data_IF_383280407055
#
_entry.id   IF_383280407055
#
_cell.length_a   1.000
_cell.length_b   1.000
_cell.length_c   1.000
_cell.angle_alpha   90.00
_cell.angle_beta   90.00
_cell.angle_gamma   90.00
#
_symmetry.space_group_name_H-M   'P 1'
#
loop_
_entity.id
_entity.type
_entity.pdbx_description
1 polymer ?
#
# COMPACT_ATOMS: atom_id res chain seq x y z
N UNK A 1 8.23 -16.47 -25.51
CA UNK A 1 9.14 -17.21 -24.43
C UNK A 1 9.36 -16.40 -23.10
N UNK A 2 9.17 -16.53 -21.94
CA UNK A 2 9.66 -16.13 -21.18
C UNK A 2 11.10 -16.67 -20.58
N UNK A 3 11.68 -15.04 -20.90
CA UNK A 3 13.31 -15.15 -20.77
C UNK A 3 13.49 -15.77 -19.30
N UNK A 4 14.55 -16.64 -19.74
CA UNK A 4 15.03 -17.62 -18.76
C UNK A 4 15.54 -16.64 -17.63
N UNK A 5 15.49 -16.82 -15.83
CA UNK A 5 15.76 -16.30 -14.84
C UNK A 5 17.38 -16.17 -14.80
N UNK A 6 17.74 -14.94 -14.89
CA UNK A 6 19.15 -14.45 -15.10
C UNK A 6 19.49 -15.02 -13.77
N UNK A 7 20.43 -15.39 -13.36
CA UNK A 7 21.24 -16.55 -12.48
C UNK A 7 22.53 -16.31 -12.31
N UNK A 8 22.97 -15.45 -11.20
CA UNK A 8 24.47 -15.21 -10.75
C UNK A 8 24.75 -15.10 -9.06
N UNK A 9 25.85 -16.34 -9.13
CA UNK A 9 27.04 -16.61 -7.93
C UNK A 9 27.77 -15.67 -7.55
N UNK A 10 27.36 -14.61 -6.40
CA UNK A 10 28.14 -13.84 -5.97
C UNK A 10 29.19 -14.45 -4.54
N UNK A 11 29.82 -14.26 -4.16
CA UNK A 11 30.65 -13.81 -2.69
C UNK A 11 30.12 -12.60 -2.10
N UNK A 12 29.69 -13.53 -0.42
CA UNK A 12 29.67 -12.46 0.93
C UNK A 12 30.97 -11.86 0.96
N UNK A 13 31.27 -10.70 1.30
CA UNK A 13 32.04 -9.51 1.39
C UNK A 13 32.75 -9.85 3.56
N UNK A 14 33.23 -8.99 3.76
CA UNK A 14 33.21 -9.16 5.25
C UNK A 14 32.59 -8.48 5.95
N UNK A 15 31.76 -8.49 7.40
CA UNK A 15 30.48 -8.14 7.85
C UNK A 15 29.06 -8.22 7.09
N UNK A 16 29.16 -9.70 6.21
CA UNK A 16 27.85 -10.04 6.23
C UNK A 16 27.24 -9.16 4.53
N UNK A 17 28.16 -8.32 3.97
CA UNK A 17 28.04 -7.69 3.10
C UNK A 17 27.98 -8.53 1.43
N UNK A 18 26.63 -8.20 0.57
CA UNK A 18 27.12 -8.62 -0.70
C UNK A 18 26.69 -7.30 -1.55
N UNK A 19 27.50 -8.16 -2.94
CA UNK A 19 27.60 -6.54 -4.03
C UNK A 19 26.21 -7.14 -4.88
N UNK A 20 25.63 -6.77 -5.52
CA UNK A 20 24.10 -6.83 -6.45
C UNK A 20 24.89 -6.41 -7.74
N UNK A 21 25.52 -7.24 -8.26
CA UNK A 21 25.71 -7.25 -9.58
C UNK A 21 25.11 -5.62 -10.53
N UNK A 22 25.92 -5.09 -11.61
CA UNK A 22 25.31 -3.91 -11.96
C UNK A 22 23.48 -4.23 -13.16
N UNK A 23 23.74 -5.58 -13.94
CA UNK A 23 22.93 -5.71 -14.35
C UNK A 23 21.86 -6.34 -13.61
N UNK A 24 21.59 -6.55 -12.47
CA UNK A 24 20.75 -6.59 -11.70
C UNK A 24 19.93 -5.44 -10.99
N UNK A 25 21.02 -4.19 -10.82
CA UNK A 25 20.36 -3.15 -10.12
C UNK A 25 19.92 -2.45 -11.36
N UNK A 26 20.06 -2.73 -12.45
CA UNK A 26 19.82 -1.76 -13.72
C UNK A 26 17.96 -2.39 -14.36
N UNK A 27 18.10 -3.09 -14.28
CA UNK A 27 16.84 -4.11 -14.32
C UNK A 27 15.93 -4.00 -13.41
N UNK A 28 16.18 -4.10 -12.13
CA UNK A 28 15.42 -3.93 -10.62
C UNK A 28 15.30 -2.20 -10.36
N UNK A 29 16.18 -1.19 -11.02
CA UNK A 29 15.89 0.28 -10.94
C UNK A 29 16.97 0.58 -9.45
N UNK A 30 17.76 -0.46 -9.02
CA UNK A 30 18.40 0.08 -8.02
C UNK A 30 19.47 1.18 -7.85
N UNK A 31 19.25 1.97 -7.57
CA UNK A 31 20.22 3.31 -7.36
C UNK A 31 20.88 3.43 -5.49
N UNK A 32 21.43 4.59 -5.58
CA UNK A 32 22.38 4.35 -4.72
C UNK A 32 21.11 5.14 -3.04
N UNK A 33 20.19 5.59 -3.34
CA UNK A 33 19.06 5.90 -2.23
C UNK A 33 18.07 4.64 -2.15
N UNK A 34 18.30 3.95 -2.82
CA UNK A 34 17.30 2.85 -3.29
C UNK A 34 16.97 1.89 -1.98
N UNK A 35 15.74 1.81 -1.21
CA UNK A 35 15.58 1.38 -0.04
C UNK A 35 15.32 -0.45 -0.72
N UNK A 36 16.01 -1.06 0.16
CA UNK A 36 15.57 -2.38 0.02
C UNK A 36 14.80 -3.54 0.94
N UNK A 37 14.13 -4.16 0.69
CA UNK A 37 13.24 -5.21 1.50
C UNK A 37 13.68 -6.10 1.57
N UNK A 38 14.43 -7.48 2.37
CA UNK A 38 14.76 -8.13 2.64
C UNK A 38 13.85 -9.10 3.94
N UNK A 39 13.03 -9.87 3.26
CA UNK A 39 12.21 -10.91 3.39
C UNK A 39 13.59 -12.31 3.54
N UNK A 40 13.55 -12.97 5.14
CA UNK A 40 14.25 -14.70 5.20
C UNK A 40 12.62 -15.01 5.03
N UNK A 41 12.98 -16.22 4.14
CA UNK A 41 11.79 -17.61 3.49
C UNK A 41 12.95 -18.91 4.52
N UNK A 42 12.45 -19.79 4.14
CA UNK A 42 12.78 -21.14 4.30
C UNK A 42 14.12 -21.82 3.33
N UNK A 43 14.76 -21.28 3.58
CA UNK A 43 16.56 -21.24 3.50
C UNK A 43 16.73 -20.38 1.49
N UNK A 44 16.18 -19.19 1.17
CA UNK A 44 16.30 -18.34 0.67
C UNK A 44 15.87 -17.13 1.72
N UNK A 45 16.61 -16.02 0.72
CA UNK A 45 16.95 -14.30 1.20
C UNK A 45 16.00 -13.79 0.07
N UNK A 46 14.85 -13.42 0.02
CA UNK A 46 14.67 -12.69 -1.16
C UNK A 46 14.73 -10.98 -0.62
N UNK A 47 15.52 -10.42 -1.79
CA UNK A 47 15.44 -9.38 -1.82
C UNK A 47 14.78 -8.49 -2.55
N UNK A 48 13.93 -7.17 -2.33
CA UNK A 48 13.21 -6.51 -3.47
C UNK A 48 13.56 -4.94 -3.06
N UNK A 49 13.35 -4.25 -4.55
CA UNK A 49 13.64 -2.82 -3.94
C UNK A 49 12.25 -2.10 -3.92
N UNK A 50 12.16 -1.45 -2.25
CA UNK A 50 11.05 -0.77 -1.90
C UNK A 50 10.80 0.56 -2.88
N UNK A 51 9.55 0.58 -3.53
CA UNK A 51 9.09 2.03 -3.94
C UNK A 51 8.25 2.60 -3.06
N UNK A 52 8.92 4.11 -2.54
CA UNK A 52 8.66 4.28 -1.83
C UNK A 52 7.14 5.31 -2.68
N UNK A 53 6.59 4.56 -2.56
CA UNK A 53 4.73 5.90 -3.71
C UNK A 53 4.62 7.10 -2.24
N UNK A 54 5.20 7.88 -2.99
CA UNK A 54 4.55 9.13 -2.25
C UNK A 54 3.09 9.51 -2.77
N UNK A 55 2.16 9.53 -1.47
CA UNK A 55 1.28 9.11 -2.16
C UNK A 55 0.66 10.32 -2.34
N UNK A 56 1.34 10.61 -3.56
CA UNK A 56 1.12 11.92 -4.30
C UNK A 56 0.64 11.27 -5.92
N UNK A 57 -0.74 10.81 -5.99
CA UNK A 57 -1.12 10.27 -7.12
C UNK A 57 -2.25 9.32 -6.72
N UNK A 58 -3.53 10.04 -6.65
CA UNK A 58 -4.54 9.61 -6.22
C UNK A 58 -4.37 7.90 -6.45
N UNK A 59 -4.54 7.17 -4.96
CA UNK A 59 -4.92 5.27 -5.54
C UNK A 59 -5.76 5.08 -6.04
N UNK A 60 -5.15 4.40 -7.49
CA UNK A 60 -6.52 3.62 -8.59
C UNK A 60 -7.80 3.23 -7.71
N UNK A 61 -7.87 2.36 -6.27
CA UNK A 61 -8.47 1.61 -5.32
C UNK A 61 -9.30 3.22 -4.84
N UNK A 62 -8.89 4.58 -4.27
CA UNK A 62 -9.41 5.22 -4.37
C UNK A 62 -10.53 6.20 -5.09
N UNK A 63 -9.82 5.95 -6.47
CA UNK A 63 -10.84 6.24 -7.59
C UNK A 63 -11.88 5.15 -7.64
N UNK A 64 -11.89 4.02 -8.05
CA UNK A 64 -12.60 2.87 -7.98
C UNK A 64 -13.92 2.55 -6.59
N UNK A 65 -13.56 3.26 -5.35
CA UNK A 65 -14.49 3.66 -4.69
C UNK A 65 -14.92 4.51 -5.01
N UNK A 66 -14.61 6.05 -4.52
CA UNK A 66 -14.98 7.27 -5.56
C UNK A 66 -16.31 6.93 -6.60
N UNK A 67 -15.76 6.05 -7.44
CA UNK A 67 -16.49 5.61 -8.36
C UNK A 67 -18.13 4.54 -8.17
N UNK A 68 -17.23 4.36 -7.12
CA UNK A 68 -18.32 3.16 -6.74
C UNK A 68 -19.52 3.41 -5.91
N UNK A 69 -19.29 4.21 -5.35
CA UNK A 69 -20.39 5.36 -4.39
C UNK A 69 -20.83 6.46 -5.51
N UNK A 70 -20.42 6.23 -6.20
CA UNK A 70 -21.40 7.61 -7.18
C UNK A 70 -22.84 7.86 -7.24
N UNK A 71 -23.30 7.14 -7.31
CA UNK A 71 -25.15 6.66 -7.53
C UNK A 71 -26.04 6.97 -5.90
N UNK A 72 -24.86 6.41 -4.72
CA UNK A 72 -25.19 6.95 -3.35
C UNK A 72 -25.40 8.44 -3.34
N UNK A 73 -23.99 9.46 -3.85
CA UNK A 73 -24.02 10.79 -3.32
C UNK A 73 -25.38 11.48 -4.47
N UNK A 74 -25.41 10.64 -5.85
CA UNK A 74 -26.22 11.43 -6.37
C UNK A 74 -27.66 11.35 -5.88
N UNK A 75 -28.30 9.98 -5.14
CA UNK A 75 -29.65 10.01 -4.59
C UNK A 75 -29.49 10.71 -3.24
N UNK A 76 -28.30 10.98 -2.66
CA UNK A 76 -28.33 12.02 -1.57
C UNK A 76 -28.55 13.58 -1.90
N UNK A 77 -27.89 13.78 -2.65
CA UNK A 77 -27.99 15.29 -3.49
C UNK A 77 -29.77 15.21 -3.71
N UNK A 78 -30.13 14.98 -4.60
CA UNK A 78 -31.40 14.48 -5.08
C UNK A 78 -32.50 14.60 -3.85
N UNK A 79 -31.95 14.00 -2.81
CA UNK A 79 -32.94 14.36 -1.45
C UNK A 79 -32.46 15.44 -1.34
N UNK A 80 -31.64 16.48 -1.56
CA UNK A 80 -31.72 17.81 -0.98
C UNK A 80 -30.78 17.38 0.60
N UNK A 81 -30.62 16.99 1.35
CA UNK A 81 -29.57 16.57 2.25
C UNK A 81 -28.42 17.56 1.81
N UNK A 82 -28.07 18.49 2.94
CA UNK A 82 -26.57 19.14 2.84
C UNK A 82 -25.20 17.95 3.71
N UNK A 83 -24.17 18.25 2.83
CA UNK A 83 -23.00 17.52 3.58
C UNK A 83 -22.72 17.65 4.75
N UNK A 84 -23.06 19.05 5.27
CA UNK A 84 -22.79 19.31 6.95
C UNK A 84 -23.87 18.07 7.54
N UNK A 85 -25.14 18.15 7.19
CA UNK A 85 -26.25 17.52 8.08
C UNK A 85 -25.83 16.04 7.76
N UNK A 86 -25.40 15.23 6.60
CA UNK A 86 -25.03 14.01 6.09
C UNK A 86 -23.67 13.92 7.36
N UNK A 87 -22.96 14.62 6.88
CA UNK A 87 -21.86 14.48 8.43
C UNK A 87 -21.90 14.44 9.62
N UNK A 88 -23.00 15.32 10.17
CA UNK A 88 -23.09 15.21 11.49
C UNK A 88 -24.00 13.90 11.92
N UNK A 89 -24.73 13.70 11.03
CA UNK A 89 -25.32 12.32 11.44
C UNK A 89 -24.74 10.76 11.38
N UNK A 90 -23.65 10.82 10.37
CA UNK A 90 -22.59 9.87 10.57
C UNK A 90 -21.73 10.10 11.74
N UNK A 91 -20.88 11.01 12.22
CA UNK A 91 -20.50 11.37 13.43
C UNK A 91 -21.46 10.80 14.93
N UNK A 92 -22.85 11.39 14.56
CA UNK A 92 -23.78 10.82 15.73
C UNK A 92 -23.74 8.75 15.57
N UNK A 93 -23.90 8.54 14.66
CA UNK A 93 -23.40 7.04 13.94
C UNK A 93 -22.62 6.00 14.68
N UNK A 94 -21.15 6.86 14.38
CA UNK A 94 -20.10 6.35 14.33
C UNK A 94 -20.25 6.23 16.25
N UNK A 95 -20.44 7.47 16.94
CA UNK A 95 -20.18 7.87 18.07
C UNK A 95 -21.05 6.84 18.90
N UNK A 96 -22.55 6.82 18.41
CA UNK A 96 -23.45 5.54 19.08
C UNK A 96 -22.51 4.07 19.02
N UNK A 97 -21.54 4.07 18.12
CA UNK A 97 -20.95 2.02 18.11
C UNK A 97 -20.15 2.14 18.89
N UNK A 98 -19.39 3.44 18.68
CA UNK A 98 -17.87 3.72 19.69
C UNK A 98 -18.10 3.35 21.19
N UNK A 99 -19.75 4.05 21.74
CA UNK A 99 -20.01 3.90 22.85
C UNK A 99 -20.51 2.87 23.15
N UNK A 100 -21.06 1.55 22.19
CA UNK A 100 -21.59 0.48 22.75
C UNK A 100 -20.97 -0.43 22.97
N UNK A 101 -19.63 -0.35 22.01
CA UNK A 101 -18.34 -0.95 21.71
C UNK A 101 -17.17 -0.67 23.26
N UNK A 102 -17.30 0.50 23.85
CA UNK A 102 -16.46 0.62 25.26
C UNK A 102 -17.32 0.02 26.11
N UNK A 103 -19.12 -0.36 26.51
CA UNK A 103 -19.74 -1.09 27.32
C UNK A 103 -19.91 -2.78 27.05
N UNK A 104 -19.33 -3.18 25.65
CA UNK A 104 -19.41 -4.40 25.62
C UNK A 104 -18.19 -5.10 26.45
N UNK A 105 -18.41 -6.16 27.49
CA UNK A 105 -17.20 -6.30 28.36
C UNK A 105 -16.27 -7.72 27.20
N UNK A 106 -15.27 -7.73 27.53
CA UNK A 106 -14.23 -8.17 26.90
C UNK A 106 -13.85 -9.63 27.14
#
# INVERSE_FOLDING_TARGET
>A
MPDAPLTKVVRSLRGGQITIPAEFRQRLGIGDETLLRLTLGEGDLRIEPVRVVEAGAGSPWLRELYDYFAPVRDEIEASGVSEAELNADIDAAVAAVRADRRLAPR
#
